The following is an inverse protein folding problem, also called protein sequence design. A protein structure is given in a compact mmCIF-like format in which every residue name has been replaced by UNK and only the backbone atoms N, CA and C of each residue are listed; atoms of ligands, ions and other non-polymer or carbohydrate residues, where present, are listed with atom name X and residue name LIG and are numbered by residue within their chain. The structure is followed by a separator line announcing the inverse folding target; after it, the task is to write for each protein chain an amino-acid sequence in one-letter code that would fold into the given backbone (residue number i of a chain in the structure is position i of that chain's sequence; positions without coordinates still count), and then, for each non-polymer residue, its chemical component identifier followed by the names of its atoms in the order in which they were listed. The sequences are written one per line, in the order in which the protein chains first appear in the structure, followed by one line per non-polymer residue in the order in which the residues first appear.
data_IF_571989650777
#
_entry.id   IF_571989650777
#
_cell.length_a   1.000
_cell.length_b   1.000
_cell.length_c   1.000
_cell.angle_alpha   90.00
_cell.angle_beta   90.00
_cell.angle_gamma   90.00
#
_symmetry.space_group_name_H-M   'P 1'
#
loop_
_entity.id
_entity.type
_entity.pdbx_description
1 polymer ?
#
# COMPACT_ATOMS: atom_id res chain seq x y z
N UNK A 1 6.58 7.24 -9.06
CA UNK A 1 7.63 6.60 -9.58
C UNK A 1 7.25 5.06 -10.91
N UNK A 2 6.63 4.23 -10.07
CA UNK A 2 6.26 2.77 -10.43
C UNK A 2 4.93 2.44 -10.61
N UNK A 3 4.59 3.36 -10.71
CA UNK A 3 2.71 3.02 -10.76
C UNK A 3 2.26 2.62 -11.94
N UNK A 4 1.08 2.13 -11.86
CA UNK A 4 0.09 1.37 -13.10
C UNK A 4 -0.23 2.50 -14.52
N UNK A 5 -0.67 3.52 -13.77
CA UNK A 5 -0.87 5.06 -14.83
C UNK A 5 0.27 5.30 -15.51
N UNK A 6 1.48 5.20 -15.24
CA UNK A 6 2.34 5.56 -16.35
C UNK A 6 3.09 4.36 -16.81
N UNK A 7 1.99 3.41 -17.03
CA UNK A 7 2.41 2.29 -18.04
C UNK A 7 1.03 2.40 -19.16
N UNK A 8 1.12 2.43 -20.22
CA UNK A 8 -0.31 2.08 -21.34
C UNK A 8 -0.57 1.19 -21.31
N UNK A 9 -1.58 0.53 -21.48
CA UNK A 9 -2.17 -0.89 -21.55
C UNK A 9 -1.38 -1.82 -22.42
N UNK A 10 -1.11 -1.97 -23.43
CA UNK A 10 -0.16 -2.40 -24.18
C UNK A 10 1.13 -2.30 -23.90
N UNK A 11 1.39 -1.85 -22.94
CA UNK A 11 2.96 -1.92 -22.82
C UNK A 11 3.00 -2.50 -21.51
N UNK A 12 1.73 -3.02 -20.73
CA UNK A 12 2.00 -3.56 -19.13
C UNK A 12 2.77 -5.18 -19.37
N UNK A 13 4.10 -4.72 -18.45
CA UNK A 13 4.86 -5.74 -18.75
C UNK A 13 5.54 -6.45 -17.13
N UNK A 14 4.81 -7.19 -16.17
CA UNK A 14 5.20 -7.33 -15.02
C UNK A 14 6.87 -7.69 -14.90
N UNK A 15 7.38 -8.54 -15.91
CA UNK A 15 8.70 -8.86 -16.41
C UNK A 15 9.45 -7.90 -16.53
N UNK A 16 9.23 -7.29 -17.24
CA UNK A 16 10.06 -6.02 -17.39
C UNK A 16 10.10 -4.51 -17.08
N UNK A 17 8.54 -4.29 -15.73
CA UNK A 17 8.49 -3.13 -14.99
C UNK A 17 9.29 -3.41 -13.74
N UNK A 18 9.86 -2.05 -13.50
CA UNK A 18 11.07 -1.80 -11.85
C UNK A 18 10.49 -0.77 -10.82
N UNK A 19 10.91 -0.86 -9.85
CA UNK A 19 10.66 -0.15 -8.60
C UNK A 19 11.98 0.26 -8.09
N UNK A 20 12.74 0.36 -9.67
CA UNK A 20 13.83 1.46 -9.54
C UNK A 20 13.66 3.04 -9.00
N UNK A 21 12.78 3.74 -9.84
CA UNK A 21 12.57 4.83 -9.21
C UNK A 21 11.74 5.38 -7.89
N UNK A 22 11.18 4.26 -7.44
CA UNK A 22 10.66 4.66 -6.01
C UNK A 22 12.08 4.38 -4.83
N UNK A 23 13.06 3.65 -5.38
CA UNK A 23 14.11 3.72 -4.54
C UNK A 23 15.00 5.07 -4.75
N UNK A 24 14.93 5.65 -5.90
CA UNK A 24 15.34 7.05 -5.96
C UNK A 24 14.56 8.11 -5.38
N UNK A 25 13.12 8.18 -5.16
CA UNK A 25 12.34 8.71 -4.49
C UNK A 25 12.94 8.90 -2.74
N UNK A 26 12.83 7.77 -2.15
CA UNK A 26 13.40 7.39 -1.26
C UNK A 26 14.68 7.82 -1.01
N UNK A 27 16.15 7.50 -1.64
CA UNK A 27 17.66 8.15 -1.78
C UNK A 27 16.97 9.88 -1.89
N UNK A 28 16.38 10.25 -2.81
CA UNK A 28 16.02 11.51 -2.59
C UNK A 28 15.47 12.68 -1.45
N UNK A 29 14.58 12.02 -0.90
CA UNK A 29 14.33 12.34 0.52
C UNK A 29 15.16 11.97 1.65
N UNK A 30 16.02 10.55 1.70
CA UNK A 30 17.13 10.94 2.61
C UNK A 30 18.15 11.91 2.42
N UNK A 31 18.42 12.18 1.47
CA UNK A 31 19.02 13.69 0.23
C UNK A 31 18.53 15.03 1.20
N UNK A 32 17.36 15.26 0.74
CA UNK A 32 16.86 16.22 1.46
C UNK A 32 16.69 16.17 3.43
N UNK A 33 17.45 15.26 4.15
CA UNK A 33 17.45 15.13 5.05
C UNK A 33 15.84 14.59 5.86
N UNK A 34 15.41 14.28 5.36
CA UNK A 34 14.04 13.45 6.38
C UNK A 34 14.59 12.16 6.90
N UNK A 35 13.90 12.00 8.29
CA UNK A 35 14.46 10.94 8.97
C UNK A 35 13.00 10.22 8.90
N UNK A 36 11.56 10.44 8.92
CA UNK A 36 10.16 9.77 9.16
C UNK A 36 9.78 10.30 7.54
N UNK A 37 10.19 8.85 6.82
CA UNK A 37 9.60 8.75 5.73
C UNK A 37 8.56 7.95 5.13
N UNK A 38 7.43 8.62 4.58
CA UNK A 38 5.75 7.68 4.40
C UNK A 38 5.96 7.56 3.41
N UNK A 39 5.23 6.31 2.67
CA UNK A 39 5.45 5.46 1.60
C UNK A 39 4.60 4.77 1.37
N UNK A 40 3.56 5.33 0.04
CA UNK A 40 2.10 5.11 -0.21
C UNK A 40 2.57 3.70 -1.38
N UNK A 41 2.60 2.46 -1.12
CA UNK A 41 2.64 1.64 -2.54
C UNK A 41 1.77 1.60 -3.42
N UNK A 42 0.39 1.86 -3.12
CA UNK A 42 -0.95 1.26 -4.23
C UNK A 42 -0.43 1.50 -5.31
N UNK A 43 -1.10 0.81 -5.93
CA UNK A 43 -1.26 1.01 -7.64
C UNK A 43 -0.10 0.98 -8.41
N UNK A 44 0.77 -0.15 -7.81
CA UNK A 44 2.06 -0.15 -8.41
C UNK A 44 1.79 -0.82 -10.02
N UNK A 45 2.86 -0.89 -11.04
CA UNK A 45 2.88 -1.91 -12.47
C UNK A 45 3.68 -3.19 -11.74
N UNK A 46 4.27 -2.97 -11.13
CA UNK A 46 5.78 -4.01 -10.65
C UNK A 46 5.54 -4.97 -10.24
N UNK A 47 6.01 -6.37 -10.20
CA UNK A 47 6.39 -7.62 -9.17
C UNK A 47 7.68 -7.91 -9.55
N UNK A 48 8.34 -6.76 -8.78
CA UNK A 48 9.80 -7.02 -8.91
C UNK A 48 10.59 -7.72 -7.17
N UNK A 49 9.57 -8.33 -6.90
CA UNK A 49 10.04 -8.20 -5.30
C UNK A 49 10.73 -6.36 -4.33
N UNK A 50 10.52 -5.79 -4.90
CA UNK A 50 11.18 -4.94 -4.46
C UNK A 50 12.76 -4.34 -4.60
N UNK A 51 13.24 -5.38 -5.68
CA UNK A 51 14.81 -5.52 -5.71
C UNK A 51 15.31 -4.52 -6.66
N UNK A 52 14.07 -3.87 -7.47
CA UNK A 52 14.72 -2.52 -8.06
C UNK A 52 14.81 -1.39 -7.03
N UNK A 53 14.01 -1.21 -6.15
CA UNK A 53 14.14 -0.43 -5.24
C UNK A 53 15.27 -0.47 -4.32
N UNK A 54 15.91 -1.96 -4.00
CA UNK A 54 16.75 -2.20 -2.83
C UNK A 54 18.20 -1.50 -3.66
N UNK A 55 18.39 -2.45 -4.90
CA UNK A 55 19.30 -1.10 -6.07
C UNK A 55 19.33 0.34 -5.54
N UNK A 56 18.37 0.98 -6.01
CA UNK A 56 18.76 2.26 -5.83
C UNK A 56 18.71 3.12 -4.54
N UNK A 57 18.46 1.77 -3.65
CA UNK A 57 18.88 2.11 -2.40
C UNK A 57 20.98 1.61 -2.15
N UNK A 58 21.37 1.17 -2.88
CA UNK A 58 22.64 0.49 -2.79
C UNK A 58 22.37 -1.08 -2.63
N UNK A 59 21.73 -1.76 -2.85
CA UNK A 59 21.79 -3.18 -2.64
C UNK A 59 22.54 -3.50 -3.49
N UNK A 60 23.41 -4.72 -3.59
CA UNK A 60 23.71 -5.31 -4.94
C UNK A 60 23.31 -6.67 -4.98
N UNK A 61 22.82 -7.28 -6.04
CA UNK A 61 22.34 -8.37 -6.44
C UNK A 61 23.43 -8.98 -7.00
N UNK A 62 23.82 -10.34 -6.99
CA UNK A 62 24.96 -11.22 -8.20
C UNK A 62 24.32 -12.31 -8.52
N UNK A 63 24.65 -12.97 -9.62
CA UNK A 63 24.31 -14.26 -10.38
C UNK A 63 24.72 -15.36 -9.65
N UNK A 64 24.83 -16.68 -10.08
CA UNK A 64 25.29 -17.51 -9.68
C UNK A 64 27.39 -17.22 -9.58
N UNK A 65 27.77 -16.75 -11.14
CA UNK A 65 29.01 -16.35 -11.13
C UNK A 65 29.63 -15.51 -10.34
N UNK A 66 28.66 -14.63 -9.56
CA UNK A 66 29.14 -13.58 -8.59
C UNK A 66 29.05 -12.44 -9.86
N UNK A 67 28.57 -12.00 -10.76
CA UNK A 67 28.31 -11.19 -11.51
C UNK A 67 27.03 -10.19 -10.95
N UNK A 68 27.82 -8.93 -11.16
CA UNK A 68 25.96 -8.41 -10.78
C UNK A 68 24.93 -7.99 -11.47
N UNK A 69 24.07 -8.44 -11.19
CA UNK A 69 22.74 -8.42 -11.88
C UNK A 69 22.54 -7.13 -12.34
N UNK A 70 22.33 -6.69 -13.29
CA UNK A 70 21.83 -5.68 -14.55
C UNK A 70 20.83 -4.35 -13.28
N UNK A 71 21.06 -3.50 -13.31
CA UNK A 71 20.14 -2.13 -12.80
C UNK A 71 19.16 -2.20 -13.12
N UNK A 72 18.37 -2.05 -12.26
CA UNK A 72 16.96 -1.73 -12.62
C UNK A 72 15.92 -3.29 -12.58
N UNK A 73 16.49 -4.38 -11.84
CA UNK A 73 15.81 -5.60 -11.50
C UNK A 73 14.12 -5.36 -11.69
N UNK A 74 13.45 -6.27 -12.53
CA UNK A 74 12.56 -6.44 -12.56
C UNK A 74 12.14 -8.39 -12.32
N UNK A 75 10.53 -8.39 -12.29
CA UNK A 75 10.21 -9.61 -12.14
C UNK A 75 10.57 -10.79 -12.58
N UNK A 76 11.29 -10.75 -14.34
CA UNK A 76 12.41 -11.65 -15.18
C UNK A 76 13.11 -11.69 -14.64
N UNK A 77 13.67 -10.83 -13.86
CA UNK A 77 15.53 -10.82 -13.55
C UNK A 77 15.50 -11.65 -12.15
N UNK A 78 14.91 -12.03 -11.44
CA UNK A 78 14.83 -12.30 -10.10
C UNK A 78 15.45 -13.60 -9.76
N UNK A 79 15.10 -14.65 -10.59
CA UNK A 79 15.16 -15.70 -10.98
C UNK A 79 16.91 -16.25 -10.97
N UNK A 80 17.50 -15.07 -11.74
CA UNK A 80 18.96 -14.79 -11.86
C UNK A 80 19.95 -14.56 -10.42
N UNK A 81 19.35 -14.48 -9.57
CA UNK A 81 19.31 -13.59 -7.81
C UNK A 81 20.63 -15.02 -7.26
N UNK A 82 21.64 -15.19 -7.06
CA UNK A 82 21.77 -16.06 -6.09
C UNK A 82 22.72 -15.52 -4.92
N UNK A 83 23.03 -14.14 -5.14
CA UNK A 83 23.67 -13.36 -4.09
C UNK A 83 22.88 -11.82 -3.75
N UNK A 84 22.96 -11.78 -2.42
CA UNK A 84 22.50 -10.71 -2.27
C UNK A 84 23.70 -9.65 -0.98
N UNK A 85 24.06 -8.69 -1.44
CA UNK A 85 25.04 -8.08 -0.51
C UNK A 85 24.37 -6.37 -0.30
N UNK A 86 24.82 -5.72 0.59
CA UNK A 86 24.03 -4.99 1.65
C UNK A 86 25.00 -4.17 2.00
N UNK A 87 26.33 -4.41 1.69
CA UNK A 87 27.79 -3.69 2.41
C UNK A 87 27.20 -2.02 1.59
N UNK A 88 26.64 -2.10 0.56
CA UNK A 88 26.64 -0.41 -0.13
C UNK A 88 25.34 0.52 -0.02
N UNK A 89 24.80 -0.77 0.70
CA UNK A 89 23.01 0.41 1.27
C UNK A 89 23.16 1.50 1.69
N UNK A 90 22.66 2.24 1.76
CA UNK A 90 22.75 3.96 2.01
C UNK A 90 22.21 3.77 3.76
N UNK A 91 23.53 3.99 4.34
CA UNK A 91 23.55 4.09 6.16
C UNK A 91 22.63 4.76 6.96
N UNK A 92 22.10 6.14 5.65
CA UNK A 92 20.68 6.98 6.29
C UNK A 92 19.75 5.80 7.00
N UNK A 93 19.35 4.87 6.19
CA UNK A 93 18.32 3.82 6.60
C UNK A 93 18.28 3.69 8.09
N UNK A 94 19.44 2.95 8.62
CA UNK A 94 19.59 2.94 10.05
C UNK A 94 18.96 3.58 10.99
N UNK A 95 19.13 4.78 10.79
CA UNK A 95 18.56 6.53 11.59
C UNK A 95 17.15 6.77 10.84
N UNK A 96 16.72 6.35 9.88
CA UNK A 96 15.52 6.66 9.44
C UNK A 96 13.95 5.52 9.71
N UNK A 97 13.45 6.23 9.99
CA UNK A 97 11.67 5.97 10.20
C UNK A 97 11.30 5.74 8.66
N UNK A 98 10.96 4.45 8.05
CA UNK A 98 10.17 4.88 7.07
C UNK A 98 9.04 3.52 7.27
N UNK A 99 8.13 4.20 6.71
CA UNK A 99 6.66 3.71 7.30
C UNK A 99 6.20 3.14 5.86
N UNK A 100 5.66 2.10 5.40
CA UNK A 100 4.77 2.29 4.51
C UNK A 100 3.43 1.81 4.81
N UNK A 101 2.74 2.37 3.66
CA UNK A 101 1.18 2.14 4.23
C UNK A 101 0.71 1.07 3.04
N UNK A 102 0.13 -0.01 3.91
CA UNK A 102 -0.31 -1.29 3.61
C UNK A 102 -1.58 -1.45 4.21
N UNK A 103 -2.29 -1.72 3.22
CA UNK A 103 -3.72 -2.03 4.06
C UNK A 103 -4.70 -3.03 3.61
N UNK A 104 -3.28 -4.35 2.56
CA UNK A 104 -3.55 -6.20 2.38
C UNK A 104 -2.57 -6.36 2.88
N UNK A 105 -3.75 -7.61 3.51
CA UNK A 105 -2.55 -8.79 4.44
C UNK A 105 -1.99 -9.60 3.16
N UNK A 106 -1.70 -9.96 1.72
CA UNK A 106 -1.78 -10.97 1.17
C UNK A 106 0.30 -11.26 0.96
N UNK A 107 0.30 -12.38 1.24
CA UNK A 107 1.86 -12.90 1.47
C UNK A 107 2.59 -12.44 -0.06
N UNK A 108 4.05 -12.27 -0.04
CA UNK A 108 5.07 -12.75 -0.99
C UNK A 108 5.00 -13.20 -2.25
N UNK A 109 4.47 -14.57 -1.60
CA UNK A 109 3.69 -15.81 -2.39
C UNK A 109 2.71 -16.70 -1.99
N UNK A 110 2.38 -17.90 -2.61
CA UNK A 110 1.38 -18.65 -2.56
C UNK A 110 0.04 -18.31 -2.79
N UNK A 111 -0.89 -18.80 -2.62
CA UNK A 111 -2.15 -18.77 -3.58
C UNK A 111 -2.86 -17.08 -3.67
N UNK A 112 -2.61 -16.74 -2.42
CA UNK A 112 -2.80 -15.16 -2.51
C UNK A 112 -2.18 -14.46 -2.57
N UNK A 113 -0.80 -15.05 -3.30
CA UNK A 113 0.27 -14.51 -3.09
C UNK A 113 0.52 -13.20 -4.19
N UNK A 114 1.71 -12.05 -4.13
CA UNK A 114 1.95 -11.17 -4.86
C UNK A 114 1.61 -10.97 -6.62
N UNK A 115 1.62 -12.15 -7.07
CA UNK A 115 1.77 -12.47 -8.52
C UNK A 115 0.74 -12.65 -8.95
N UNK A 116 -0.12 -13.97 -8.12
CA UNK A 116 -1.57 -14.50 -8.57
C UNK A 116 -2.25 -13.58 -8.47
N UNK A 117 -2.44 -12.47 -7.08
CA UNK A 117 -4.16 -11.21 -7.12
C UNK A 117 -3.49 -10.83 -7.69
N UNK A 118 -2.12 -9.88 -7.60
CA UNK A 118 -2.26 -8.56 -8.60
C UNK A 118 -1.14 -9.00 -10.11
N UNK A 119 -0.61 -9.69 -10.42
CA UNK A 119 -0.03 -9.91 -11.67
C UNK A 119 -0.68 -10.04 -12.77
N UNK A 120 -2.28 -9.99 -12.89
CA UNK A 120 -3.17 -10.00 -14.14
C UNK A 120 -3.30 -8.64 -14.18
N UNK A 121 -4.04 -7.84 -13.19
CA UNK A 121 -4.08 -6.35 -13.46
C UNK A 121 -3.06 -5.60 -14.20
N UNK A 122 -1.50 -6.04 -13.64
CA UNK A 122 -0.50 -5.54 -14.51
C UNK A 122 -0.10 -6.07 -15.57
N UNK A 123 -0.76 -7.41 -16.62
CA UNK A 123 -0.75 -7.33 -17.91
C UNK A 123 0.07 -8.94 -17.49
N UNK A 124 0.32 -9.74 -16.47
CA UNK A 124 0.74 -10.78 -16.49
C UNK A 124 -0.57 -11.78 -16.98
N UNK A 125 -0.04 -12.84 -18.12
CA UNK A 125 -0.71 -14.08 -18.48
C UNK A 125 -0.80 -14.57 -17.61
N UNK A 126 -1.81 -16.02 -17.28
CA UNK A 126 -1.40 -17.08 -16.41
C UNK A 126 0.26 -17.73 -16.61
N UNK A 127 0.50 -17.86 -17.60
CA UNK A 127 2.14 -18.27 -17.84
C UNK A 127 2.70 -17.64 -17.22
N UNK A 128 2.49 -15.89 -17.08
CA UNK A 128 3.96 -15.13 -16.47
C UNK A 128 3.09 -14.88 -15.16
N UNK A 129 2.53 -15.29 -14.38
CA UNK A 129 1.86 -15.32 -13.64
C UNK A 129 2.50 -16.49 -12.27
N UNK A 130 2.78 -17.56 -13.07
CA UNK A 130 3.45 -18.74 -12.46
C UNK A 130 4.71 -18.57 -12.85
N UNK A 131 5.11 -18.17 -13.58
CA UNK A 131 6.80 -17.74 -13.77
C UNK A 131 6.82 -16.45 -12.68
N UNK A 132 6.49 -15.93 -12.71
CA UNK A 132 6.12 -14.70 -11.19
C UNK A 132 6.40 -15.47 -9.81
N UNK A 133 5.50 -16.05 -9.99
CA UNK A 133 5.79 -16.48 -8.43
C UNK A 133 6.27 -17.69 -8.28
N UNK A 134 7.59 -18.25 -9.14
CA UNK A 134 8.41 -18.90 -8.86
C UNK A 134 9.59 -18.04 -8.46
N UNK A 135 9.49 -17.06 -9.44
CA UNK A 135 11.34 -15.97 -8.96
C UNK A 135 10.94 -15.23 -7.65
N UNK A 136 9.87 -15.13 -7.21
CA UNK A 136 9.16 -14.06 -6.43
C UNK A 136 9.94 -15.17 -5.66
N UNK A 137 9.21 -16.79 -5.24
CA UNK A 137 9.63 -17.74 -4.05
C UNK A 137 11.03 -18.10 -3.86
N UNK A 138 11.67 -17.93 -4.99
CA UNK A 138 13.33 -18.29 -5.15
C UNK A 138 13.89 -16.72 -4.30
N UNK A 139 13.51 -15.34 -4.35
CA UNK A 139 14.01 -14.41 -4.12
C UNK A 139 14.02 -14.54 -2.31
N UNK A 140 12.28 -14.88 -2.00
CA UNK A 140 12.26 -15.23 -0.64
C UNK A 140 13.10 -16.44 0.04
N UNK A 141 13.65 -17.45 -0.77
CA UNK A 141 14.79 -18.24 -0.31
C UNK A 141 15.65 -17.45 -0.34
N UNK A 142 16.49 -16.66 -1.31
CA UNK A 142 17.36 -16.48 -0.87
C UNK A 142 17.59 -15.71 0.32
N UNK A 143 17.09 -14.50 0.25
CA UNK A 143 16.20 -13.82 1.33
C UNK A 143 16.77 -14.49 3.15
N UNK A 144 16.01 -15.63 3.12
CA UNK A 144 15.69 -16.31 4.35
C UNK A 144 17.46 -16.79 4.55
N UNK A 145 18.08 -17.35 3.77
CA UNK A 145 19.32 -17.98 3.32
C UNK A 145 20.38 -16.86 4.00
N UNK A 146 20.83 -15.81 3.26
CA UNK A 146 21.26 -15.17 3.26
C UNK A 146 21.69 -13.78 4.26
N UNK A 147 20.22 -13.72 4.56
CA UNK A 147 19.83 -12.61 5.21
C UNK A 147 19.29 -12.95 6.60
N UNK A 148 18.46 -13.92 6.61
CA UNK A 148 17.58 -14.41 7.90
C UNK A 148 15.77 -14.28 7.31
N UNK A 149 15.59 -12.82 7.59
CA UNK A 149 14.30 -13.11 7.64
C UNK A 149 13.08 -13.68 6.73
N UNK A 150 12.26 -14.57 6.96
CA UNK A 150 11.08 -15.23 6.78
C UNK A 150 10.33 -14.08 5.87
N UNK A 151 10.76 -13.47 4.60
CA UNK A 151 9.76 -12.68 4.24
C UNK A 151 8.30 -13.38 3.56
N UNK A 152 8.34 -14.49 3.07
CA UNK A 152 7.01 -15.07 2.79
C UNK A 152 5.67 -15.13 4.08
N UNK A 153 6.26 -15.41 5.40
CA UNK A 153 5.34 -15.36 6.03
C UNK A 153 5.04 -13.49 6.83
N UNK A 154 5.73 -12.60 6.12
CA UNK A 154 4.91 -11.46 6.59
C UNK A 154 3.86 -10.64 6.05
N UNK A 155 2.41 -10.55 6.73
CA UNK A 155 1.61 -10.00 6.74
C UNK A 155 1.39 -8.56 5.50
N UNK A 156 1.20 -8.60 4.73
CA UNK A 156 1.13 -7.37 3.84
C UNK A 156 2.56 -7.69 2.51
N UNK A 157 3.33 -8.47 2.65
CA UNK A 157 4.72 -8.45 1.97
C UNK A 157 4.43 -8.60 0.37
N UNK A 158 3.44 -9.52 0.12
CA UNK A 158 2.64 -9.21 -1.49
C UNK A 158 2.44 -8.25 -2.04
N UNK A 159 2.33 -7.07 -1.30
CA UNK A 159 1.76 -5.80 -1.56
C UNK A 159 2.92 -5.02 -2.86
N UNK A 160 1.97 -4.36 -3.43
CA UNK A 160 2.63 -4.10 -4.87
C UNK A 160 3.69 -4.34 -5.43
N UNK A 161 3.22 -6.00 -5.69
CA UNK A 161 4.45 -7.51 -6.46
C UNK A 161 5.66 -7.37 -5.61
N UNK A 162 5.45 -7.79 -4.59
CA UNK A 162 6.74 -7.66 -3.65
C UNK A 162 7.42 -6.34 -2.77
N UNK A 163 7.04 -5.11 -3.40
CA UNK A 163 8.15 -4.25 -2.59
C UNK A 163 7.36 -3.94 -0.91
N UNK A 164 6.19 -4.61 -0.75
CA UNK A 164 6.10 -4.80 0.73
C UNK A 164 7.06 -5.09 1.68
N UNK A 165 7.84 -6.51 0.51
CA UNK A 165 8.68 -7.24 1.50
C UNK A 165 10.28 -6.33 1.44
N UNK A 166 10.68 -6.03 0.06
CA UNK A 166 11.62 -5.63 -0.49
C UNK A 166 11.59 -3.89 0.59
N UNK A 167 10.87 -3.24 0.50
CA UNK A 167 11.18 -2.35 1.96
C UNK A 167 11.38 -2.63 2.91
N UNK A 168 10.57 -3.87 3.84
CA UNK A 168 11.11 -4.25 5.25
C UNK A 168 12.64 -4.77 5.01
N UNK A 169 12.96 -5.74 4.52
CA UNK A 169 14.74 -6.49 4.06
C UNK A 169 15.44 -5.16 4.10
N UNK A 170 15.24 -4.67 2.81
CA UNK A 170 16.34 -3.77 2.58
C UNK A 170 16.04 -2.64 2.43
N UNK A 171 15.29 -1.83 3.29
CA UNK A 171 14.72 -0.56 3.53
C UNK A 171 14.89 -0.53 5.42
N UNK A 172 14.39 -1.56 5.98
CA UNK A 172 14.12 -1.59 7.34
C UNK A 172 12.86 -1.16 7.43
N UNK A 173 11.90 -1.22 6.93
CA UNK A 173 10.70 -0.37 6.70
C UNK A 173 9.68 -1.24 7.49
N UNK A 174 8.86 -0.38 8.11
CA UNK A 174 7.19 -1.36 8.75
C UNK A 174 6.52 -1.00 8.10
N UNK A 175 5.70 -2.41 7.72
CA UNK A 175 4.10 -2.24 7.44
C UNK A 175 3.09 -2.00 8.06
N UNK A 176 2.15 -0.57 7.69
CA UNK A 176 1.26 0.02 8.86
C UNK A 176 0.37 0.28 7.74
N UNK A 177 -1.03 0.30 8.48
CA UNK A 177 -2.14 0.61 7.82
C UNK A 177 -2.47 1.79 7.44
N UNK A 178 -2.89 2.60 6.32
CA UNK A 178 -2.47 3.80 5.66
C UNK A 178 -3.08 4.82 6.50
N UNK A 179 -4.29 4.54 6.91
CA UNK A 179 -5.17 5.32 7.62
C UNK A 179 -4.57 5.73 9.17
N UNK A 180 -3.82 4.38 9.93
CA UNK A 180 -3.27 4.94 10.92
C UNK A 180 -2.02 5.70 10.93
N UNK A 181 -1.34 6.00 9.74
CA UNK A 181 -0.24 6.29 9.62
C UNK A 181 -0.34 8.30 9.24
N UNK A 182 -1.68 8.18 8.39
CA UNK A 182 -2.13 9.40 8.34
C UNK A 182 -2.78 10.06 9.88
N UNK A 183 -3.67 9.31 10.24
CA UNK A 183 -4.05 10.01 11.38
C UNK A 183 -3.36 10.43 12.53
N UNK A 184 -2.20 9.34 12.97
CA UNK A 184 -0.71 10.17 13.46
C UNK A 184 -0.10 11.31 13.02
N UNK A 185 0.16 11.85 11.71
CA UNK A 185 0.74 12.47 11.56
C UNK A 185 -0.58 13.93 11.07
N UNK A 186 -1.57 13.34 10.97
CA UNK A 186 -2.10 15.15 11.38
C UNK A 186 -3.06 15.25 12.92
N UNK A 187 -1.98 14.08 13.63
CA UNK A 187 -2.58 14.42 15.25
C UNK A 187 -4.49 13.80 15.47
N UNK A 188 -4.74 13.05 14.64
CA UNK A 188 -5.74 12.82 15.22
C UNK A 188 -6.52 12.44 16.16
N UNK A 189 -5.86 11.66 16.99
CA UNK A 189 -5.93 10.71 18.35
C UNK A 189 -6.22 12.27 19.37
N UNK A 190 -5.43 13.25 19.18
CA UNK A 190 -5.16 14.34 20.33
C UNK A 190 -6.48 15.01 19.88
N UNK A 191 -6.59 15.47 18.30
CA UNK A 191 -7.57 15.96 18.37
C UNK A 191 -9.52 15.61 18.15
N UNK A 192 -9.22 14.67 18.43
CA UNK A 192 -10.85 13.58 18.95
C UNK A 192 -10.67 13.63 20.74
N UNK A 193 -9.61 14.22 21.56
CA UNK A 193 -9.67 13.98 22.98
C UNK A 193 -11.16 15.81 22.99
N UNK A 194 -12.14 15.27 23.89
CA UNK A 194 -13.12 16.11 24.47
C UNK A 194 -14.22 16.83 22.56
N UNK A 195 -14.15 16.12 21.76
CA UNK A 195 -14.83 15.84 20.56
C UNK A 195 -16.30 15.21 21.27
N UNK A 196 -17.11 16.34 21.21
CA UNK A 196 -18.48 16.05 21.09
C UNK A 196 -19.37 15.26 20.48
N UNK A 197 -18.47 15.00 18.91
CA UNK A 197 -19.30 14.44 17.96
C UNK A 197 -18.30 14.38 16.53
N UNK A 198 -17.43 13.18 16.20
CA UNK A 198 -17.06 12.88 14.78
C UNK A 198 -17.68 12.72 13.68
N UNK A 199 -17.06 13.49 12.40
CA UNK A 199 -17.81 13.40 11.58
C UNK A 199 -16.78 13.03 10.29
N UNK A 200 -17.14 11.89 9.60
CA UNK A 200 -16.12 11.59 8.59
C UNK A 200 -16.86 10.58 7.64
N UNK A 201 -16.18 10.20 6.49
CA UNK A 201 -17.17 10.02 5.71
C UNK A 201 -16.41 9.42 4.22
N UNK A 202 -16.92 8.69 3.01
CA UNK A 202 -15.79 7.96 1.71
C UNK A 202 -16.99 8.10 0.96
N UNK A 203 -15.87 8.06 -0.72
CA UNK A 203 -17.55 8.20 -1.71
C UNK A 203 -18.25 6.77 -1.74
N UNK A 204 -18.02 5.62 -1.25
CA UNK A 204 -18.60 4.48 -1.30
C UNK A 204 -18.22 3.65 -0.20
N UNK A 205 -19.45 3.44 0.74
CA UNK A 205 -19.51 2.76 1.86
C UNK A 205 -19.86 1.72 2.10
N UNK A 206 -19.14 0.62 1.70
CA UNK A 206 -19.63 -1.05 1.30
C UNK A 206 -18.33 -2.18 2.17
N UNK A 207 -18.89 -3.34 2.09
CA UNK A 207 -18.06 -4.17 2.97
C UNK A 207 -16.38 -4.24 2.54
N UNK A 208 -15.91 -3.79 1.64
CA UNK A 208 -14.50 -3.38 1.77
C UNK A 208 -14.30 -2.20 2.45
N UNK A 209 -15.21 -1.42 3.11
CA UNK A 209 -14.88 -0.66 3.92
C UNK A 209 -14.40 -0.93 5.24
N UNK A 210 -15.07 -2.00 5.70
CA UNK A 210 -14.57 -3.11 6.76
C UNK A 210 -13.49 -3.21 6.96
N UNK A 211 -12.65 -3.59 6.00
CA UNK A 211 -11.13 -4.11 5.57
C UNK A 211 -10.35 -2.62 6.29
N UNK A 212 -10.44 -1.78 6.91
CA UNK A 212 -9.93 -0.64 7.46
C UNK A 212 -9.73 0.31 6.34
N UNK A 213 -10.63 1.19 5.77
CA UNK A 213 -10.60 2.10 4.71
C UNK A 213 -10.89 3.80 5.99
N UNK A 214 -10.66 4.65 5.52
CA UNK A 214 -10.68 6.22 6.11
C UNK A 214 -11.31 6.48 6.92
N UNK A 215 -13.02 5.79 6.49
CA UNK A 215 -14.09 6.09 7.67
C UNK A 215 -13.85 5.02 8.86
N UNK A 216 -13.52 4.12 8.43
CA UNK A 216 -13.72 3.25 9.71
C UNK A 216 -12.63 3.42 10.59
N UNK A 217 -11.33 3.66 10.23
CA UNK A 217 -10.13 4.17 11.07
C UNK A 217 -10.52 5.16 11.63
N UNK A 218 -10.97 6.38 10.86
CA UNK A 218 -11.41 7.51 11.97
C UNK A 218 -12.76 7.43 13.31
N UNK A 219 -13.60 5.94 12.61
CA UNK A 219 -14.54 5.59 13.94
C UNK A 219 -14.08 5.36 14.40
N UNK A 220 -13.02 4.15 14.38
CA UNK A 220 -12.39 3.33 15.22
C UNK A 220 -11.96 4.46 16.75
N UNK A 221 -10.72 5.25 16.33
CA UNK A 221 -9.98 6.12 16.45
C UNK A 221 -11.09 7.01 17.57
N UNK A 222 -11.87 8.00 17.47
CA UNK A 222 -13.16 8.59 17.70
C UNK A 222 -13.99 7.45 18.43
N UNK A 223 -14.44 6.34 18.72
CA UNK A 223 -14.64 5.11 19.51
C UNK A 223 -13.62 5.50 20.48
N UNK A 224 -12.31 5.30 20.62
CA UNK A 224 -11.66 5.52 21.69
C UNK A 224 -10.96 6.44 22.62
N UNK A 225 -11.11 7.75 21.88
CA UNK A 225 -11.95 8.77 22.71
C UNK A 225 -12.92 9.11 23.27
N UNK A 226 -13.72 8.34 23.49
CA UNK A 226 -15.33 8.21 23.39
C UNK A 226 -15.90 9.42 22.89
N UNK A 227 -16.02 9.67 21.73
CA UNK A 227 -16.43 10.70 20.42
C UNK A 227 -17.70 9.90 19.57
N UNK A 228 -18.79 9.98 19.52
CA UNK A 228 -19.49 9.17 18.30
C UNK A 228 -19.06 9.59 17.01
N UNK A 229 -19.27 8.82 16.25
CA UNK A 229 -18.92 9.02 15.22
C UNK A 229 -20.23 9.01 14.22
N UNK A 230 -20.17 10.23 13.36
CA UNK A 230 -21.18 9.87 12.05
C UNK A 230 -20.69 9.99 10.62
N UNK A 231 -20.63 9.23 9.95
CA UNK A 231 -20.50 8.59 8.68
C UNK A 231 -21.20 9.56 7.65
N UNK A 232 -20.79 10.58 6.65
CA UNK A 232 -21.43 11.33 5.51
C UNK A 232 -20.60 10.57 4.49
N UNK A 233 -21.48 9.41 3.74
CA UNK A 233 -20.74 8.99 2.38
C UNK A 233 -22.07 9.29 1.17
N UNK A 234 -20.96 8.78 -0.04
CA UNK A 234 -21.10 9.43 -0.97
C UNK A 234 -22.65 8.26 -1.75
N UNK A 235 -22.49 6.93 -1.43
CA UNK A 235 -23.26 6.04 -1.07
C UNK A 235 -22.92 4.78 0.06
N UNK A 236 -24.17 4.04 0.11
CA UNK A 236 -24.50 3.09 1.74
C UNK A 236 -24.58 1.92 0.72
N UNK A 237 -23.88 0.98 0.97
CA UNK A 237 -24.78 -0.23 0.29
C UNK A 237 -25.01 -0.92 1.70
N UNK A 238 -26.12 -2.19 1.32
CA UNK A 238 -26.28 -2.85 2.66
C UNK A 238 -25.39 -3.70 3.55
N UNK A 239 -24.36 -4.28 2.77
CA UNK A 239 -23.44 -4.51 3.32
C UNK A 239 -22.34 -4.33 4.14
N UNK A 240 -22.28 -2.85 4.28
CA UNK A 240 -21.93 -1.79 4.94
C UNK A 240 -21.56 -1.86 6.96
N UNK A 241 -20.08 -2.07 6.97
CA UNK A 241 -20.56 -2.23 8.73
C UNK A 241 -20.61 -0.72 9.63
N UNK A 242 -21.67 -0.83 10.13
CA UNK A 242 -22.48 0.37 10.68
C UNK A 242 -22.18 0.23 12.12
N UNK A 243 -21.73 -0.36 12.91
CA UNK A 243 -21.37 -0.56 14.30
C UNK A 243 -20.48 0.32 14.67
N UNK A 244 -19.89 0.85 14.08
CA UNK A 244 -18.63 1.65 14.82
C UNK A 244 -19.40 3.33 14.80
N UNK A 245 -20.57 3.41 13.73
CA UNK A 245 -21.27 4.97 13.84
C UNK A 245 -22.41 5.10 14.35
N UNK A 246 -22.68 5.84 15.02
CA UNK A 246 -24.02 6.19 15.55
C UNK A 246 -24.94 6.72 14.51
N UNK A 247 -24.82 6.97 13.22
CA UNK A 247 -25.45 6.96 11.81
C UNK A 247 -24.40 7.26 10.67
N UNK A 248 -25.11 6.67 10.00
CA UNK A 248 -24.57 6.67 8.12
C UNK A 248 -25.48 6.99 7.68
N UNK A 249 -25.52 8.51 6.86
CA UNK A 249 -25.95 9.07 6.03
C UNK A 249 -25.41 9.21 4.38
N UNK A 250 -25.75 8.39 3.76
CA UNK A 250 -25.47 8.37 1.99
C UNK A 250 -26.31 9.95 1.67
N UNK A 251 -25.32 10.13 0.28
CA UNK A 251 -25.67 11.40 -0.37
C UNK A 251 -26.64 10.99 -1.32
N UNK A 252 -26.69 9.83 -1.80
CA UNK A 252 -27.67 9.19 -2.73
C UNK A 252 -28.75 8.66 -2.18
N UNK A 253 -29.74 8.17 -2.35
CA UNK A 253 -30.88 8.03 -1.48
C UNK A 253 -32.19 8.90 -1.75
N UNK A 254 -33.59 8.44 -1.31
CA UNK A 254 -34.68 9.40 -1.72
C UNK A 254 -34.79 10.22 -3.10
N UNK A 255 -34.69 11.11 -2.93
CA UNK A 255 -34.95 12.55 -4.07
C UNK A 255 -33.32 12.46 -4.92
N UNK A 256 -32.25 12.09 -4.05
CA UNK A 256 -31.06 12.35 -4.95
C UNK A 256 -30.91 10.88 -5.32
N UNK A 257 -30.07 11.16 -7.12
CA UNK A 257 -29.93 10.22 -7.84
C UNK A 257 -28.05 10.06 -7.98
N UNK A 258 -27.73 9.11 -8.21
CA UNK A 258 -26.14 9.51 -8.01
C UNK A 258 -25.29 10.81 -9.42
N UNK A 259 -25.86 10.58 -10.22
CA UNK A 259 -25.78 11.54 -11.07
C UNK A 259 -25.82 13.04 -9.84
N UNK A 260 -26.81 13.25 -9.60
CA UNK A 260 -26.94 14.35 -9.45
C UNK A 260 -26.04 14.86 -8.33
N UNK A 261 -25.64 14.05 -6.93
CA UNK A 261 -24.78 13.87 -5.96
C UNK A 261 -23.31 14.65 -6.88
N UNK A 262 -22.92 13.64 -7.56
CA UNK A 262 -21.65 13.72 -8.51
C UNK A 262 -21.53 14.94 -8.68
N UNK A 263 -22.93 15.68 -9.70
CA UNK A 263 -23.03 16.78 -10.27
C UNK A 263 -23.14 18.34 -9.27
N UNK A 264 -23.23 17.84 -8.12
CA UNK A 264 -23.54 18.65 -6.94
C UNK A 264 -22.93 18.56 -5.33
N UNK A 265 -22.10 17.50 -4.83
CA UNK A 265 -21.51 17.40 -4.04
C UNK A 265 -21.45 18.78 -2.91
N UNK A 266 -21.12 19.43 -3.20
CA UNK A 266 -20.86 20.15 -1.77
C UNK A 266 -22.26 20.47 -1.45
N UNK A 267 -23.33 21.09 -2.48
CA UNK A 267 -24.72 21.43 -1.92
C UNK A 267 -25.63 20.32 -1.24
N UNK A 268 -25.37 18.81 -1.80
CA UNK A 268 -25.86 17.52 -0.85
C UNK A 268 -25.33 17.43 0.16
N UNK A 269 -24.25 17.42 0.24
CA UNK A 269 -23.06 17.29 1.14
C UNK A 269 -23.34 17.78 2.54
N UNK A 270 -24.01 19.16 2.32
CA UNK A 270 -24.45 20.32 3.17
C UNK A 270 -25.44 20.09 3.96
N UNK A 271 -27.00 19.97 2.76
CA UNK A 271 -27.92 19.20 3.32
C UNK A 271 -27.94 18.06 4.01
N UNK A 272 -27.34 16.84 3.90
CA UNK A 272 -27.39 15.95 4.05
C UNK A 272 -26.71 15.67 5.69
N UNK A 273 -25.76 16.48 5.84
CA UNK A 273 -25.05 16.87 7.24
C UNK A 273 -25.99 17.88 8.12
N UNK A 274 -27.06 18.27 7.62
CA UNK A 274 -27.13 19.31 8.74
C UNK A 274 -28.87 18.26 8.94
N UNK A 275 -29.44 17.45 7.60
CA UNK A 275 -30.51 16.70 8.48
C UNK A 275 -29.88 15.50 9.62
N UNK A 276 -28.82 14.97 9.07
CA UNK A 276 -27.85 13.90 10.43
C UNK A 276 -27.97 14.36 11.96
N UNK A 277 -27.61 16.14 11.71
CA UNK A 277 -27.10 16.69 12.68
C UNK A 277 -28.57 17.34 13.98
N UNK A 278 -29.91 16.79 12.93
CA UNK A 278 -30.86 17.57 13.79
C UNK A 278 -31.55 16.33 14.60
#
# INVERSE_FOLDING_TARGET
ASGLQLVPPERRDPLRTTTFGTGQLIRAALDAGARDIVVGIGGSATVDGGCGCAQALGVVFTDAEGQECARGLSGGGLSAIAGIDMSNRDERLEAARIRVGCDVTNPLTGPDGAARVYGPQKGATPEVVEQLEGHLAHLADVIREQLGPDVANISGAGAAGGLGAGLVVFAGATLERGVDIVAEAVGLSKRLHGADLCITGEGKFDSQSAAGKAAMGVARLARLAGAPALCICGQAHSDAPHELFAGVRPLVGGDVKLHHAIANPQAILKRRTAEALR
#
